data_IF_070300358156
#
_entry.id   IF_070300358156
#
_cell.length_a   1.000
_cell.length_b   1.000
_cell.length_c   1.000
_cell.angle_alpha   90.00
_cell.angle_beta   90.00
_cell.angle_gamma   90.00
#
_symmetry.space_group_name_H-M   'P 1'
#
loop_
_entity.id
_entity.type
_entity.pdbx_description
1 polymer ?
#
# COMPACT_ATOMS: atom_id res chain seq x y z
N UNK A 1 -27.58 -14.66 2.56
CA UNK A 1 -28.88 -13.81 2.19
C UNK A 1 -28.77 -12.32 2.08
N UNK A 2 -29.18 -12.14 0.48
CA UNK A 2 -29.07 -11.39 -0.25
C UNK A 2 -29.77 -9.91 0.76
N UNK A 3 -31.09 -10.39 1.09
CA UNK A 3 -32.20 -9.19 1.85
C UNK A 3 -31.90 -8.23 3.20
N UNK A 4 -30.27 -9.12 3.05
CA UNK A 4 -29.81 -7.67 4.16
C UNK A 4 -28.87 -6.32 3.54
N UNK A 5 -28.53 -6.44 2.47
CA UNK A 5 -28.08 -5.43 1.73
C UNK A 5 -29.58 -3.96 1.79
N UNK A 6 -29.51 -4.07 3.02
CA UNK A 6 -30.82 -2.62 2.81
C UNK A 6 -29.96 -1.53 3.70
N UNK A 7 -29.58 -0.33 3.23
CA UNK A 7 -29.58 0.56 3.94
C UNK A 7 -29.88 0.69 5.56
N UNK A 8 -30.72 0.14 6.36
CA UNK A 8 -31.10 -0.24 7.57
C UNK A 8 -29.62 -0.84 8.36
N UNK A 9 -29.58 -1.82 7.35
CA UNK A 9 -28.14 -2.85 8.03
C UNK A 9 -27.00 -2.33 7.65
N UNK A 10 -26.57 -1.17 7.13
CA UNK A 10 -25.13 -0.69 6.92
C UNK A 10 -24.45 0.02 8.07
N UNK A 11 -23.29 -0.78 8.09
CA UNK A 11 -22.80 0.11 9.03
C UNK A 11 -22.28 1.49 8.80
N UNK A 12 -22.89 2.32 9.45
CA UNK A 12 -22.65 3.71 9.17
C UNK A 12 -22.96 4.17 8.18
N UNK A 13 -23.65 3.53 7.65
CA UNK A 13 -24.50 3.90 5.93
C UNK A 13 -23.81 3.52 4.58
N UNK A 14 -22.60 2.77 5.01
CA UNK A 14 -21.64 2.52 4.10
C UNK A 14 -22.12 0.82 3.81
N UNK A 15 -22.22 0.77 2.50
CA UNK A 15 -22.79 -0.67 1.71
C UNK A 15 -21.38 -1.57 1.98
N UNK A 16 -21.77 -3.12 2.18
CA UNK A 16 -20.42 -4.22 2.21
C UNK A 16 -19.25 -3.85 1.42
N UNK A 17 -20.08 -3.44 -0.06
CA UNK A 17 -19.15 -3.27 -0.97
C UNK A 17 -17.71 -1.83 -0.97
N UNK A 18 -18.42 -0.92 -0.26
CA UNK A 18 -17.89 0.32 0.13
C UNK A 18 -16.53 0.26 1.38
N UNK A 19 -17.02 -0.98 2.09
CA UNK A 19 -15.80 -0.87 3.23
C UNK A 19 -14.46 -0.81 2.87
N UNK A 20 -14.41 -1.38 1.83
CA UNK A 20 -12.71 -1.87 0.98
C UNK A 20 -12.43 -0.46 0.72
N UNK A 21 -13.09 0.47 -0.44
CA UNK A 21 -12.52 1.65 -0.59
C UNK A 21 -12.26 2.60 0.51
N UNK A 22 -12.98 2.79 1.40
CA UNK A 22 -13.07 3.41 2.62
C UNK A 22 -11.79 2.80 3.70
N UNK A 23 -10.98 1.89 3.98
CA UNK A 23 -10.43 1.38 4.10
C UNK A 23 -8.37 1.83 3.40
N UNK A 24 -8.75 1.65 1.81
CA UNK A 24 -8.09 2.24 1.22
C UNK A 24 -7.69 3.50 1.46
N UNK A 25 -8.84 4.40 1.10
CA UNK A 25 -8.52 6.16 1.36
C UNK A 25 -7.72 6.21 2.82
N UNK A 26 -8.28 5.42 3.50
CA UNK A 26 -7.80 6.21 4.94
C UNK A 26 -6.52 5.68 5.25
N UNK A 27 -5.94 4.21 4.69
CA UNK A 27 -4.44 3.44 4.26
C UNK A 27 -3.77 4.49 3.96
N UNK A 28 -4.08 4.66 2.59
CA UNK A 28 -3.43 5.92 1.28
C UNK A 28 -3.08 7.04 2.39
N UNK A 29 -3.73 7.71 2.68
CA UNK A 29 -3.97 8.67 4.03
C UNK A 29 -3.32 8.85 4.57
N UNK A 30 -2.74 8.09 5.61
CA UNK A 30 -2.21 7.54 6.81
C UNK A 30 -0.52 7.25 6.34
N UNK A 31 -1.18 6.81 5.12
CA UNK A 31 0.56 5.78 4.51
C UNK A 31 1.52 7.43 4.29
N UNK A 32 0.70 8.28 3.39
CA UNK A 32 1.13 9.67 2.69
C UNK A 32 1.23 10.66 3.84
N UNK A 33 0.74 10.47 5.10
CA UNK A 33 0.67 11.70 6.09
C UNK A 33 1.82 11.42 7.02
N UNK A 34 2.24 10.25 7.02
CA UNK A 34 3.42 9.17 8.11
C UNK A 34 4.64 9.89 6.86
N UNK A 35 4.69 9.29 5.52
CA UNK A 35 5.78 9.50 4.53
C UNK A 35 5.87 10.94 4.55
N UNK A 36 5.30 11.78 4.94
CA UNK A 36 5.82 13.67 4.73
C UNK A 36 6.49 13.97 5.94
N UNK A 37 5.66 13.23 6.99
CA UNK A 37 5.61 13.95 8.37
C UNK A 37 7.45 13.29 8.71
N UNK A 38 7.61 12.48 8.06
CA UNK A 38 9.16 11.48 8.76
C UNK A 38 10.16 12.13 8.13
N UNK A 39 11.26 12.12 8.46
CA UNK A 39 12.74 12.36 7.70
C UNK A 39 12.84 11.12 6.63
N UNK A 40 13.23 10.92 5.87
CA UNK A 40 13.88 10.16 4.81
C UNK A 40 14.81 9.12 5.52
N UNK A 41 15.12 7.86 5.03
CA UNK A 41 16.10 7.12 5.91
C UNK A 41 17.19 7.48 5.46
N UNK A 42 18.31 7.54 6.38
CA UNK A 42 19.59 7.63 6.22
C UNK A 42 20.06 7.21 4.57
N UNK A 43 21.65 8.20 4.77
CA UNK A 43 22.19 8.09 3.30
C UNK A 43 22.68 6.51 3.63
N UNK A 44 23.25 6.03 4.48
CA UNK A 44 23.85 4.75 4.63
C UNK A 44 22.64 3.40 3.84
N UNK A 45 21.54 4.17 4.63
CA UNK A 45 20.19 2.67 4.17
C UNK A 45 20.32 2.65 2.90
N UNK A 46 19.92 4.08 2.37
CA UNK A 46 19.79 4.41 1.25
C UNK A 46 20.76 3.80 0.10
N UNK A 47 21.40 3.96 0.07
CA UNK A 47 22.86 2.70 -0.32
C UNK A 47 23.01 1.74 -0.06
N UNK A 48 22.45 1.03 1.01
CA UNK A 48 22.37 -0.49 1.04
C UNK A 48 20.97 -0.98 0.13
N UNK A 49 20.27 -0.36 0.50
CA UNK A 49 18.56 -0.48 -0.97
C UNK A 49 19.25 -0.63 -2.34
N UNK A 50 20.00 0.52 -2.52
CA UNK A 50 20.62 0.80 -4.15
C UNK A 50 21.29 -0.40 -4.40
N UNK A 51 22.29 -0.99 -3.22
CA UNK A 51 22.91 -1.96 -3.73
C UNK A 51 22.12 -3.39 -4.15
N UNK A 52 20.89 -3.48 -3.27
CA UNK A 52 20.15 -4.44 -3.27
C UNK A 52 19.48 -4.39 -4.77
N UNK A 53 19.07 -3.23 -4.92
CA UNK A 53 17.89 -3.04 -6.20
C UNK A 53 18.69 -3.10 -7.60
N UNK A 54 20.15 -2.80 -7.47
CA UNK A 54 20.87 -2.97 -8.88
C UNK A 54 21.80 -4.92 -8.09
N UNK A 55 20.61 -5.93 -8.44
CA UNK A 55 21.17 -7.08 -8.35
C UNK A 55 22.68 -7.78 -9.08
N UNK A 56 23.49 -7.68 -8.86
CA UNK A 56 25.16 -7.74 -9.34
C UNK A 56 24.43 -9.47 -9.74
N UNK A 57 23.69 -9.52 -11.18
CA UNK A 57 23.36 -10.41 -12.06
C UNK A 57 22.08 -10.30 -12.51
N UNK A 58 21.06 -9.64 -12.40
CA UNK A 58 20.09 -10.08 -12.85
C UNK A 58 19.99 -9.15 -14.71
N UNK A 59 21.32 -9.02 -15.22
CA UNK A 59 21.65 -8.79 -16.45
C UNK A 59 22.61 -9.61 -17.31
N UNK A 60 22.23 -10.81 -16.48
CA UNK A 60 23.27 -12.25 -17.05
C UNK A 60 22.20 -13.32 -17.09
N UNK A 61 20.97 -13.52 -18.00
CA UNK A 61 20.87 -14.55 -19.21
C UNK A 61 21.36 -14.24 -19.67
N UNK A 62 22.28 -15.28 -20.32
CA UNK A 62 22.82 -15.74 -21.24
C UNK A 62 21.79 -16.44 -21.86
N UNK A 63 20.87 -16.30 -22.66
CA UNK A 63 20.52 -17.46 -23.49
C UNK A 63 21.03 -18.62 -23.79
N UNK A 64 20.18 -19.62 -23.94
CA UNK A 64 20.54 -21.01 -24.11
C UNK A 64 19.35 -21.36 -24.94
#
# INVERSE_FOLDING_TARGET
>A
RPELNTPDNWLLGISPEGIGTLGMLLNLGVSLLVSRLTPPPGTDIQELVEDIRIPKGAGQAKGH
#
